data_IF_556774307146
#
_entry.id   IF_556774307146
#
_cell.length_a   1.000
_cell.length_b   1.000
_cell.length_c   1.000
_cell.angle_alpha   90.00
_cell.angle_beta   90.00
_cell.angle_gamma   90.00
#
_symmetry.space_group_name_H-M   'P 1'
#
loop_
_entity.id
_entity.type
_entity.pdbx_description
1 polymer ?
#
# COMPACT_ATOMS: atom_id res chain seq x y z
N UNK A 1 39.91 27.96 78.36
CA UNK A 1 40.93 26.97 78.33
C UNK A 1 40.17 25.98 77.27
N UNK A 2 41.76 25.92 76.37
CA UNK A 2 41.96 25.30 75.61
C UNK A 2 40.95 24.56 74.16
N UNK A 3 41.12 24.32 72.65
CA UNK A 3 42.66 24.19 72.16
C UNK A 3 41.65 24.23 70.47
N UNK A 4 41.91 24.98 69.89
CA UNK A 4 42.89 25.05 68.42
C UNK A 4 43.18 23.16 67.93
N UNK A 5 42.43 23.45 66.80
CA UNK A 5 43.57 22.51 65.34
C UNK A 5 41.94 22.71 64.16
N UNK A 6 43.12 23.48 63.43
CA UNK A 6 43.91 23.56 62.47
C UNK A 6 43.44 22.72 61.02
N UNK A 7 43.47 24.04 59.84
CA UNK A 7 43.31 23.83 58.52
C UNK A 7 44.50 22.35 57.97
N UNK A 8 43.77 21.82 57.14
CA UNK A 8 44.89 21.10 56.25
C UNK A 8 44.11 21.23 54.09
N UNK A 9 44.32 21.62 53.80
CA UNK A 9 43.98 21.84 52.12
C UNK A 9 44.82 20.78 51.59
N UNK A 10 43.95 19.64 50.55
CA UNK A 10 44.45 18.94 49.58
C UNK A 10 43.39 19.07 48.61
N UNK A 11 43.49 19.59 47.42
CA UNK A 11 44.13 19.52 45.92
C UNK A 11 43.39 18.26 45.25
N UNK A 12 42.50 18.81 43.87
CA UNK A 12 42.29 18.54 42.73
C UNK A 12 42.78 17.41 42.47
N UNK A 13 41.48 16.42 42.01
CA UNK A 13 41.49 15.70 40.74
C UNK A 13 40.19 15.41 40.21
N UNK A 14 40.50 16.31 38.72
CA UNK A 14 39.22 15.97 38.10
C UNK A 14 39.20 14.81 37.41
N UNK A 15 38.55 13.94 36.67
CA UNK A 15 38.57 13.09 36.03
C UNK A 15 36.92 12.73 35.26
N UNK A 16 36.52 13.54 34.01
CA UNK A 16 36.43 12.59 32.96
C UNK A 16 34.30 12.33 33.22
N UNK A 17 34.05 13.35 32.73
CA UNK A 17 32.65 13.51 32.17
C UNK A 17 32.81 12.78 30.32
N UNK A 18 32.53 11.47 30.48
CA UNK A 18 32.66 11.41 29.22
C UNK A 18 30.56 11.25 29.10
N UNK A 19 30.71 12.32 28.47
CA UNK A 19 29.59 12.12 27.36
C UNK A 19 29.58 11.72 26.50
N UNK A 20 29.49 10.35 26.75
CA UNK A 20 29.04 9.27 25.40
C UNK A 20 28.11 10.13 24.16
N UNK A 21 29.06 11.26 22.99
CA UNK A 21 27.65 11.54 22.12
C UNK A 21 27.39 10.48 21.18
N UNK A 22 26.29 10.10 21.89
CA UNK A 22 25.57 8.72 20.67
C UNK A 22 25.07 9.61 19.39
N UNK A 23 26.39 9.87 18.53
CA UNK A 23 26.11 9.57 17.09
C UNK A 23 25.02 8.58 16.79
N UNK A 24 23.83 9.05 16.93
CA UNK A 24 22.04 8.63 16.37
C UNK A 24 22.84 8.04 14.75
N UNK A 25 23.29 6.84 14.67
CA UNK A 25 23.52 6.42 12.97
C UNK A 25 21.99 7.12 12.51
N UNK A 26 21.84 7.88 11.60
CA UNK A 26 20.58 8.56 10.57
C UNK A 26 20.84 6.81 10.06
N UNK A 27 19.75 6.17 10.36
CA UNK A 27 19.20 5.21 9.34
C UNK A 27 19.27 5.39 8.17
N UNK A 28 19.68 4.50 7.28
CA UNK A 28 19.47 4.93 5.85
C UNK A 28 17.91 5.06 5.05
N UNK A 29 17.68 6.00 4.20
CA UNK A 29 16.22 6.29 3.93
C UNK A 29 16.20 5.75 2.72
N UNK A 30 15.05 4.45 2.43
CA UNK A 30 14.50 4.26 1.33
C UNK A 30 15.15 4.86 -0.24
N UNK A 31 14.96 5.64 -0.11
CA UNK A 31 15.51 6.74 -1.26
C UNK A 31 17.00 6.02 -1.52
N UNK A 32 18.06 6.28 -0.50
CA UNK A 32 19.25 5.95 -0.49
C UNK A 32 19.17 4.47 -0.70
N UNK A 33 18.96 3.25 0.03
CA UNK A 33 18.80 1.97 -0.12
C UNK A 33 18.86 1.89 -1.51
N UNK A 34 17.42 2.41 -2.12
CA UNK A 34 17.10 2.03 -3.61
C UNK A 34 18.19 2.38 -4.37
N UNK A 35 19.60 3.08 -4.22
CA UNK A 35 20.19 3.65 -4.58
C UNK A 35 21.40 3.02 -5.13
N UNK A 36 21.81 1.91 -3.85
CA UNK A 36 22.68 1.05 -3.69
C UNK A 36 22.35 -0.06 -2.41
N UNK A 37 21.48 -1.46 -2.87
CA UNK A 37 20.81 -2.44 -1.95
C UNK A 37 22.22 -2.97 -1.54
N UNK A 38 23.15 -2.53 -1.51
CA UNK A 38 24.76 -4.06 -1.22
C UNK A 38 24.48 -4.41 0.45
N UNK A 39 23.97 -5.69 0.56
CA UNK A 39 23.95 -6.85 1.74
C UNK A 39 23.20 -5.31 2.65
N UNK A 40 22.81 -4.15 2.86
CA UNK A 40 22.03 -3.81 3.78
C UNK A 40 20.27 -3.65 3.48
N UNK A 41 20.12 -4.21 5.17
CA UNK A 41 18.37 -4.72 5.29
C UNK A 41 17.68 -3.22 4.76
N UNK A 42 16.50 -3.43 4.39
CA UNK A 42 16.17 -2.59 3.65
C UNK A 42 15.53 -1.95 4.68
N UNK A 43 15.44 -0.81 5.04
CA UNK A 43 14.90 0.07 5.80
C UNK A 43 13.03 0.11 6.31
N UNK A 44 12.72 0.67 7.37
CA UNK A 44 11.11 0.18 7.58
C UNK A 44 10.29 1.13 6.65
N UNK A 45 9.82 0.88 6.07
CA UNK A 45 8.45 1.80 5.70
C UNK A 45 7.35 1.74 6.92
N UNK A 46 7.33 3.18 6.67
CA UNK A 46 6.36 3.82 7.84
C UNK A 46 5.72 4.80 7.69
N UNK A 47 5.86 5.52 6.48
CA UNK A 47 5.13 6.71 5.86
C UNK A 47 4.36 6.31 4.74
N UNK A 48 3.30 7.10 4.71
CA UNK A 48 2.42 7.64 2.58
C UNK A 48 3.91 7.40 1.64
N UNK A 49 5.07 8.46 2.23
CA UNK A 49 5.95 8.60 1.27
C UNK A 49 6.97 7.28 1.11
N UNK A 50 6.97 6.84 1.95
CA UNK A 50 7.41 5.59 1.64
C UNK A 50 6.81 4.21 0.69
N UNK A 51 6.00 4.14 1.49
CA UNK A 51 4.98 3.04 0.59
C UNK A 51 4.93 3.63 -0.57
N UNK A 52 4.98 5.06 -1.16
CA UNK A 52 4.43 5.73 -2.60
C UNK A 52 5.52 4.96 -3.46
N UNK A 53 6.99 5.58 -2.54
CA UNK A 53 8.25 4.99 -2.59
C UNK A 53 8.73 4.18 -3.73
N UNK A 54 7.95 2.87 -2.61
CA UNK A 54 8.47 1.43 -3.00
C UNK A 54 7.72 1.20 -4.26
N UNK A 55 6.09 1.36 -4.26
CA UNK A 55 5.53 1.28 -5.05
C UNK A 55 5.47 1.49 -6.18
N UNK A 56 5.90 2.74 -6.52
CA UNK A 56 6.32 3.51 -7.93
C UNK A 56 7.59 2.71 -8.32
N UNK A 57 8.77 2.42 -7.54
CA UNK A 57 9.67 1.81 -7.69
C UNK A 57 9.42 0.76 -8.31
N UNK A 58 8.73 -0.11 -7.70
CA UNK A 58 8.33 -1.42 -8.41
C UNK A 58 7.19 -0.96 -9.64
N UNK A 59 6.56 -0.53 -9.74
CA UNK A 59 5.65 -0.33 -11.11
C UNK A 59 6.44 -0.05 -12.13
N UNK A 60 7.47 1.33 -11.89
CA UNK A 60 8.33 1.81 -13.13
C UNK A 60 9.26 -0.10 -13.73
N UNK A 61 9.51 -0.71 -12.99
CA UNK A 61 9.97 -1.61 -13.58
C UNK A 61 9.06 -3.12 -14.19
N UNK A 62 8.28 -3.03 -13.70
CA UNK A 62 7.37 -4.14 -13.90
C UNK A 62 5.49 -3.98 -14.58
N UNK A 63 5.52 -2.33 -14.36
CA UNK A 63 4.13 -2.36 -15.38
C UNK A 63 4.65 -2.11 -16.78
N UNK A 64 4.30 -2.93 -17.91
CA UNK A 64 4.52 -3.21 -19.36
C UNK A 64 3.59 -1.43 -19.66
N UNK A 65 3.14 -0.57 -19.22
CA UNK A 65 2.62 0.38 -19.28
C UNK A 65 3.50 1.97 -19.30
N UNK A 66 4.45 1.80 -17.54
CA UNK A 66 5.16 2.57 -17.36
C UNK A 66 6.60 2.81 -18.64
N UNK A 67 6.68 4.35 -18.59
CA UNK A 67 7.66 4.37 -19.59
C UNK A 67 8.77 4.01 -19.59
N UNK A 68 9.69 2.85 -19.78
CA UNK A 68 10.83 2.33 -19.32
C UNK A 68 11.07 0.93 -18.90
N UNK A 69 10.04 0.45 -18.40
CA UNK A 69 10.33 -1.26 -18.54
C UNK A 69 10.41 -2.08 -19.40
N UNK A 70 11.26 -2.67 -19.68
CA UNK A 70 11.69 -3.67 -19.88
C UNK A 70 12.44 -4.81 -18.86
N UNK A 71 11.66 -5.68 -18.22
CA UNK A 71 11.92 -6.83 -17.51
C UNK A 71 13.02 -7.23 -17.09
N UNK A 72 13.43 -7.89 -15.72
CA UNK A 72 14.90 -7.63 -14.82
C UNK A 72 15.68 -6.87 -14.49
N UNK A 73 15.14 -6.18 -13.05
CA UNK A 73 16.16 -5.39 -12.38
C UNK A 73 15.96 -6.17 -10.80
N UNK A 74 17.40 -6.33 -10.63
CA UNK A 74 17.69 -7.64 -9.74
C UNK A 74 17.16 -6.91 -8.20
N UNK A 75 17.59 -5.20 -8.27
CA UNK A 75 17.10 -4.36 -7.30
C UNK A 75 15.73 -4.79 -7.09
N UNK A 76 14.75 -4.24 -8.11
CA UNK A 76 13.25 -4.18 -8.07
C UNK A 76 12.37 -5.82 -7.67
N UNK A 77 13.49 -6.63 -7.46
CA UNK A 77 12.57 -7.65 -7.54
C UNK A 77 13.19 -7.73 -5.96
N UNK A 78 13.83 -7.31 -5.62
CA UNK A 78 14.09 -7.44 -3.48
C UNK A 78 13.40 -6.18 -3.08
N UNK A 79 12.49 -5.89 -3.73
CA UNK A 79 11.15 -5.13 -3.32
C UNK A 79 9.84 -5.74 -3.26
N UNK A 80 9.99 -7.28 -3.53
CA UNK A 80 8.63 -7.79 -3.95
C UNK A 80 8.33 -8.35 -2.25
N UNK A 81 9.18 -8.29 -1.74
CA UNK A 81 9.01 -8.46 0.18
C UNK A 81 8.10 -7.87 1.04
N UNK A 82 8.30 -6.50 0.32
CA UNK A 82 8.32 -4.83 1.18
C UNK A 82 6.73 -4.67 0.29
N UNK A 83 6.18 -5.22 -0.86
CA UNK A 83 4.86 -4.88 -1.68
C UNK A 83 3.63 -4.85 -0.82
N UNK A 84 3.61 -5.93 0.36
CA UNK A 84 2.55 -5.92 0.94
C UNK A 84 2.50 -5.19 2.34
N UNK A 85 3.61 -4.83 2.94
CA UNK A 85 3.71 -3.48 4.14
C UNK A 85 3.32 -2.06 3.43
N UNK A 86 3.82 -2.25 2.20
CA UNK A 86 3.56 -0.91 1.37
C UNK A 86 1.77 -0.38 1.83
N UNK A 87 1.81 -1.71 0.82
CA UNK A 87 -0.23 -1.38 0.07
C UNK A 87 -0.95 -1.07 1.62
N UNK A 88 -0.67 -2.24 2.25
CA UNK A 88 -1.09 -1.91 3.78
C UNK A 88 -1.02 -0.66 4.39
N UNK A 89 0.21 0.23 4.77
CA UNK A 89 0.07 1.30 4.77
C UNK A 89 -0.79 2.03 3.95
N UNK A 90 -0.57 2.42 2.94
CA UNK A 90 -1.80 3.17 1.80
C UNK A 90 -2.90 2.67 2.44
N UNK A 91 -3.44 1.56 2.19
CA UNK A 91 -4.60 0.85 2.62
C UNK A 91 -4.92 1.60 4.02
N UNK A 92 -4.30 1.23 5.50
CA UNK A 92 -5.05 1.63 6.17
C UNK A 92 -5.30 3.40 6.36
N UNK A 93 -3.87 4.46 5.75
CA UNK A 93 -4.17 5.70 5.78
C UNK A 93 -5.50 6.04 5.15
N UNK A 94 -5.68 5.37 4.04
CA UNK A 94 -7.18 5.86 3.40
C UNK A 94 -8.54 5.36 4.22
N UNK A 95 -8.68 4.09 5.43
CA UNK A 95 -9.12 3.65 5.90
C UNK A 95 -9.65 4.51 7.23
N UNK A 96 -8.10 5.28 7.81
CA UNK A 96 -8.27 6.72 8.54
C UNK A 96 -9.11 7.32 8.38
N UNK A 97 -8.71 8.50 6.83
CA UNK A 97 -9.01 8.93 6.54
C UNK A 97 -10.70 9.62 6.42
N UNK A 98 -11.11 7.65 5.40
CA UNK A 98 -12.47 7.46 5.31
C UNK A 98 -13.05 7.57 6.65
N UNK A 99 -12.87 7.13 7.57
CA UNK A 99 -13.71 6.76 9.07
C UNK A 99 -13.67 8.88 9.65
N UNK A 100 -12.80 9.65 8.83
CA UNK A 100 -13.11 10.72 9.33
C UNK A 100 -13.62 11.26 8.70
N UNK A 101 -14.03 11.23 7.43
CA UNK A 101 -14.88 11.63 6.18
C UNK A 101 -15.26 10.99 5.13
N UNK A 102 -16.28 9.93 4.75
CA UNK A 102 -16.90 8.91 3.94
C UNK A 102 -16.61 9.36 2.34
N UNK A 103 -16.23 10.35 2.15
CA UNK A 103 -16.19 11.31 1.28
C UNK A 103 -14.36 10.90 0.13
N UNK A 104 -14.01 11.09 1.74
CA UNK A 104 -12.34 11.03 1.80
C UNK A 104 -11.77 9.38 1.64
N UNK A 105 -10.67 9.18 1.59
CA UNK A 105 -10.13 7.72 1.82
C UNK A 105 -10.56 6.95 1.00
N UNK A 106 -10.20 6.60 -0.42
CA UNK A 106 -11.04 5.42 -1.03
C UNK A 106 -9.34 4.07 -1.46
N UNK A 107 -9.69 2.78 -1.48
CA UNK A 107 -8.66 1.94 -2.36
C UNK A 107 -9.84 1.44 -3.57
N UNK A 108 -9.36 1.28 -4.67
CA UNK A 108 -9.71 0.63 -5.94
C UNK A 108 -8.63 -0.88 -6.04
N UNK A 109 -9.38 -1.73 -6.80
CA UNK A 109 -8.30 -2.75 -6.84
C UNK A 109 -8.78 -2.90 -8.61
N UNK A 110 -8.06 -2.68 -9.51
CA UNK A 110 -8.25 -3.47 -10.79
C UNK A 110 -7.18 -4.89 -11.20
N UNK A 111 -7.97 -6.23 -11.14
CA UNK A 111 -6.99 -7.30 -10.81
C UNK A 111 -7.56 -7.83 -12.49
N UNK A 112 -6.28 -8.51 -13.23
CA UNK A 112 -6.50 -8.92 -14.52
C UNK A 112 -5.84 -10.42 -14.26
N UNK A 113 -6.50 -11.13 -14.31
CA UNK A 113 -6.02 -12.53 -13.98
C UNK A 113 -6.14 -14.07 -15.43
N UNK A 114 -5.29 -14.72 -15.37
CA UNK A 114 -5.51 -16.08 -16.31
C UNK A 114 -6.87 -16.44 -16.56
N UNK A 115 -7.23 -16.80 -15.02
CA UNK A 115 -8.50 -17.25 -15.03
C UNK A 115 -9.69 -16.73 -13.91
N UNK A 116 -10.68 -17.01 -13.95
CA UNK A 116 -11.60 -16.58 -12.97
C UNK A 116 -11.48 -17.03 -11.29
N UNK A 117 -10.70 -18.06 -11.25
CA UNK A 117 -10.58 -18.64 -10.06
C UNK A 117 -8.97 -17.93 -9.63
N UNK A 118 -8.17 -17.34 -10.60
CA UNK A 118 -6.88 -16.84 -9.89
C UNK A 118 -7.54 -15.28 -9.48
N UNK A 119 -8.74 -14.69 -10.81
CA UNK A 119 -9.11 -12.91 -9.91
C UNK A 119 -9.60 -13.46 -8.40
N UNK A 120 -10.79 -14.00 -8.27
CA UNK A 120 -11.66 -14.15 -7.11
C UNK A 120 -10.49 -14.62 -5.98
N UNK A 121 -9.63 -15.69 -6.02
CA UNK A 121 -8.90 -15.70 -4.89
C UNK A 121 -8.03 -14.39 -4.82
N UNK A 122 -7.19 -13.85 -5.94
CA UNK A 122 -6.72 -12.45 -5.59
C UNK A 122 -7.57 -11.66 -4.76
N UNK A 123 -8.50 -11.24 -5.47
CA UNK A 123 -9.83 -10.56 -5.00
C UNK A 123 -10.27 -10.58 -3.02
N UNK A 124 -9.98 -12.17 -3.14
CA UNK A 124 -10.52 -12.22 -1.70
C UNK A 124 -9.00 -12.27 -0.52
N UNK A 125 -7.80 -12.50 -1.27
CA UNK A 125 -6.86 -12.27 -0.11
C UNK A 125 -6.90 -10.66 -0.13
N UNK A 126 -6.46 -10.32 -0.77
CA UNK A 126 -6.60 -8.13 -0.90
C UNK A 126 -7.66 -8.02 0.43
N UNK A 127 -8.37 -8.21 -0.22
CA UNK A 127 -10.23 -7.50 0.74
C UNK A 127 -10.06 -8.05 1.79
N UNK A 128 -9.72 -9.51 2.16
CA UNK A 128 -9.44 -9.95 3.58
C UNK A 128 -8.47 -9.52 4.47
N UNK A 129 -6.92 -9.17 3.26
CA UNK A 129 -5.73 -9.02 4.47
C UNK A 129 -6.17 -7.82 4.76
N UNK A 130 -6.50 -6.42 3.96
CA UNK A 130 -6.91 -5.00 4.09
C UNK A 130 -7.70 -4.95 4.47
N UNK A 131 -8.57 -5.81 5.21
CA UNK A 131 -9.74 -5.39 6.15
C UNK A 131 -10.85 -4.70 5.17
N UNK A 132 -10.87 -4.59 3.75
CA UNK A 132 -11.32 -3.60 2.96
C UNK A 132 -13.12 -4.16 3.07
N UNK A 133 -13.86 -3.21 2.64
CA UNK A 133 -15.55 -3.62 2.49
C UNK A 133 -15.84 -4.91 2.19
N UNK A 134 -16.77 -5.94 2.31
CA UNK A 134 -17.13 -6.95 1.37
C UNK A 134 -18.41 -6.95 0.74
N UNK A 135 -18.22 -6.82 -0.46
CA UNK A 135 -19.64 -6.85 -1.33
C UNK A 135 -20.03 -7.67 -2.04
N UNK A 136 -20.83 -7.64 -3.21
CA UNK A 136 -21.60 -8.46 -3.90
C UNK A 136 -20.82 -8.47 -5.66
N UNK A 137 -19.55 -9.84 -5.85
CA UNK A 137 -18.83 -10.07 -7.04
C UNK A 137 -20.12 -10.16 -8.21
N UNK A 138 -20.80 -9.29 -8.85
CA UNK A 138 -21.32 -8.86 -10.32
C UNK A 138 -20.63 -9.54 -11.89
N UNK A 139 -21.17 -10.52 -12.63
CA UNK A 139 -20.82 -10.60 -13.64
C UNK A 139 -20.23 -11.91 -13.65
N UNK A 140 -20.13 -12.75 -12.73
CA UNK A 140 -19.70 -13.90 -12.33
C UNK A 140 -20.36 -14.92 -13.09
N UNK A 141 -21.78 -14.97 -12.98
CA UNK A 141 -23.10 -15.72 -13.36
C UNK A 141 -23.92 -14.75 -14.08
N UNK A 142 -24.66 -15.49 -14.62
CA UNK A 142 -26.17 -15.22 -15.38
C UNK A 142 -27.55 -15.79 -14.81
N UNK A 143 -28.16 -15.99 -14.44
CA UNK A 143 -29.31 -16.87 -14.03
C UNK A 143 -29.05 -17.92 -12.79
N UNK A 144 -27.60 -17.74 -11.78
CA UNK A 144 -26.80 -18.18 -11.14
C UNK A 144 -26.30 -20.06 -12.12
N UNK A 145 -25.98 -19.33 -12.96
CA UNK A 145 -25.26 -20.07 -13.83
C UNK A 145 -23.82 -19.81 -13.73
N UNK A 146 -22.57 -19.84 -13.24
CA UNK A 146 -21.37 -19.67 -13.76
C UNK A 146 -21.29 -19.05 -15.50
N UNK A 147 -20.44 -18.14 -15.78
CA UNK A 147 -20.11 -17.68 -16.76
C UNK A 147 -18.97 -18.79 -17.31
N UNK A 148 -18.98 -18.89 -18.33
CA UNK A 148 -17.49 -19.68 -19.08
C UNK A 148 -16.67 -18.58 -19.69
N UNK A 149 -16.07 -18.36 -18.91
CA UNK A 149 -15.17 -17.69 -19.29
C UNK A 149 -13.60 -17.63 -20.56
N UNK A 150 -13.07 -16.90 -21.13
CA UNK A 150 -11.93 -17.14 -22.25
C UNK A 150 -10.90 -16.61 -22.17
N UNK A 151 -9.86 -16.30 -22.24
CA UNK A 151 -8.88 -15.67 -21.94
C UNK A 151 -8.35 -14.85 -20.90
N UNK A 152 -9.28 -14.91 -19.94
CA UNK A 152 -8.36 -14.24 -18.90
C UNK A 152 -9.85 -13.76 -18.19
N UNK A 153 -9.86 -12.87 -16.40
CA UNK A 153 -11.09 -11.95 -16.25
C UNK A 153 -9.98 -10.80 -15.91
N UNK A 154 -11.00 -9.79 -15.71
CA UNK A 154 -10.62 -8.16 -15.00
C UNK A 154 -11.83 -7.76 -14.03
N UNK A 155 -11.59 -7.50 -12.99
CA UNK A 155 -11.99 -7.59 -11.69
C UNK A 155 -11.77 -5.86 -11.18
N UNK A 156 -13.15 -5.00 -11.26
CA UNK A 156 -12.71 -3.86 -10.60
C UNK A 156 -13.61 -3.65 -9.03
N UNK A 157 -13.20 -3.40 -8.30
CA UNK A 157 -13.46 -3.21 -6.85
C UNK A 157 -13.50 -1.71 -6.55
N UNK A 158 -13.97 -1.69 -5.71
CA UNK A 158 -13.99 -0.57 -5.07
C UNK A 158 -14.31 -0.16 -3.45
N UNK A 159 -13.18 0.45 -2.82
CA UNK A 159 -13.81 0.29 -1.31
C UNK A 159 -14.70 1.61 -0.78
N UNK A 160 -14.71 2.49 -1.52
CA UNK A 160 -15.28 3.45 -1.71
C UNK A 160 -17.37 3.45 -2.54
N UNK A 161 -18.05 4.01 -2.27
CA UNK A 161 -19.45 4.20 -2.82
C UNK A 161 -20.11 5.25 -1.48
N UNK A 162 -21.28 6.06 -2.50
CA UNK A 162 -21.70 6.92 -1.75
C UNK A 162 -23.07 6.80 -1.38
N UNK A 163 -23.82 6.30 -2.27
CA UNK A 163 -25.22 6.07 -2.31
C UNK A 163 -25.94 4.90 -2.12
N UNK A 164 -27.40 5.32 -0.94
CA UNK A 164 -28.35 4.58 -0.83
C UNK A 164 -28.61 4.45 -1.96
N UNK A 165 -29.90 3.59 -2.62
CA UNK A 165 -30.87 3.71 -3.55
C UNK A 165 -31.32 5.19 -3.37
N UNK A 166 -31.75 5.66 -2.28
CA UNK A 166 -32.82 7.15 -1.92
C UNK A 166 -31.88 8.08 -2.47
N UNK A 167 -30.56 8.01 -2.22
CA UNK A 167 -29.61 9.47 -2.76
C UNK A 167 -28.88 9.10 -3.95
N UNK A 168 -29.01 7.88 -4.59
CA UNK A 168 -29.05 8.11 -5.81
C UNK A 168 -30.00 9.04 -7.01
N UNK A 169 -31.02 8.76 -6.00
CA UNK A 169 -32.18 9.32 -7.18
C UNK A 169 -32.21 10.34 -7.06
N UNK A 170 -31.89 11.20 -6.32
CA UNK A 170 -31.68 12.43 -5.25
C UNK A 170 -30.26 13.09 -6.41
N UNK A 171 -29.21 12.49 -6.47
CA UNK A 171 -28.22 12.89 -6.97
C UNK A 171 -28.23 12.93 -8.75
N UNK A 172 -29.05 12.45 -9.16
CA UNK A 172 -28.96 12.32 -11.35
C UNK A 172 -27.70 12.40 -11.49
N UNK A 173 -26.99 11.21 -10.53
CA UNK A 173 -25.61 10.63 -11.02
C UNK A 173 -26.14 9.27 -11.82
N UNK A 174 -25.76 8.93 -12.66
CA UNK A 174 -26.21 7.11 -13.52
C UNK A 174 -25.31 6.12 -12.77
N UNK A 175 -26.05 5.00 -13.33
CA UNK A 175 -25.88 3.55 -12.73
C UNK A 175 -24.58 3.10 -12.23
N UNK A 176 -23.23 4.18 -12.82
CA UNK A 176 -21.87 4.11 -12.40
C UNK A 176 -21.81 4.61 -10.31
N UNK A 177 -22.94 5.14 -10.24
CA UNK A 177 -23.07 5.05 -8.70
C UNK A 177 -23.88 4.53 -8.09
N UNK A 178 -24.12 3.05 -8.34
CA UNK A 178 -24.99 1.58 -7.40
C UNK A 178 -23.88 0.74 -6.97
N UNK A 179 -22.91 1.12 -6.68
CA UNK A 179 -22.08 -0.07 -6.24
C UNK A 179 -21.82 0.65 -4.81
N UNK A 180 -22.58 -0.15 -3.98
CA UNK A 180 -21.89 -0.38 -2.72
C UNK A 180 -20.68 -0.44 -2.46
N UNK A 181 -19.85 0.02 -1.07
CA UNK A 181 -18.52 -0.49 -0.66
C UNK A 181 -18.32 -1.56 -0.40
N UNK A 182 -17.70 -2.20 -1.30
CA UNK A 182 -16.71 -3.73 -1.65
C UNK A 182 -17.74 -4.19 -2.55
N UNK A 183 -18.67 -3.94 -3.61
CA UNK A 183 -18.54 -4.28 -4.27
C UNK A 183 -18.03 -4.15 -5.73
N UNK A 184 -17.90 -5.72 -5.96
CA UNK A 184 -17.14 -5.77 -7.42
C UNK A 184 -17.51 -6.23 -8.89
N UNK A 185 -16.97 -5.75 -9.76
CA UNK A 185 -17.23 -5.90 -11.33
C UNK A 185 -16.39 -7.39 -12.08
N UNK A 186 -16.79 -8.22 -12.30
CA UNK A 186 -15.93 -9.34 -12.52
C UNK A 186 -16.69 -8.88 -14.80
N UNK A 187 -15.37 -9.59 -15.45
CA UNK A 187 -15.49 -9.05 -17.29
C UNK A 187 -14.41 -9.77 -17.62
N UNK A 188 -14.64 -10.18 -19.10
CA UNK A 188 -14.22 -11.23 -19.40
C UNK A 188 -12.76 -9.88 -19.91
N UNK A 189 -11.76 -10.61 -20.17
CA UNK A 189 -10.23 -9.88 -20.08
C UNK A 189 -9.74 -10.51 -21.50
N UNK A 190 -9.51 -9.48 -22.38
CA UNK A 190 -8.41 -10.73 -23.05
C UNK A 190 -7.53 -9.59 -23.80
N UNK A 191 -6.81 -8.93 -22.39
CA UNK A 191 -5.60 -8.05 -22.56
C UNK A 191 -4.31 -8.90 -21.82
N UNK A 192 -2.82 -8.83 -22.30
CA UNK A 192 -1.88 -9.59 -21.84
C UNK A 192 -1.67 -9.31 -20.46
N UNK A 193 -1.86 -8.05 -19.84
CA UNK A 193 -1.64 -7.72 -18.72
C UNK A 193 -2.01 -9.03 -17.18
N UNK A 194 -1.50 -9.33 -16.76
CA UNK A 194 -1.64 -9.93 -15.20
C UNK A 194 -1.26 -9.11 -13.91
N UNK A 195 -1.86 -9.06 -12.98
CA UNK A 195 -1.54 -8.32 -11.69
C UNK A 195 -2.60 -7.91 -11.33
N UNK A 196 -2.74 -7.14 -10.17
CA UNK A 196 -3.53 -5.92 -9.40
C UNK A 196 -2.65 -4.24 -9.41
N UNK A 197 -3.85 -3.79 -10.44
CA UNK A 197 -3.89 -2.12 -10.10
C UNK A 197 -4.39 -1.84 -8.72
N UNK A 198 -3.65 -1.55 -7.76
CA UNK A 198 -3.38 -1.07 -6.20
C UNK A 198 -3.56 0.59 -7.01
N UNK A 199 -5.00 1.16 -6.93
CA UNK A 199 -5.16 2.70 -6.64
C UNK A 199 -5.96 3.08 -5.34
N UNK A 200 -5.32 3.82 -4.41
CA UNK A 200 -5.46 5.01 -3.58
C UNK A 200 -5.58 6.32 -3.56
N UNK A 201 -6.88 6.64 -3.13
CA UNK A 201 -7.08 7.90 -3.01
C UNK A 201 -6.99 8.30 -1.92
N UNK A 202 -5.90 9.57 -1.20
CA UNK A 202 -5.78 10.48 -0.40
C UNK A 202 -5.93 11.69 -0.30
N UNK A 203 -6.58 12.10 0.75
CA UNK A 203 -6.81 13.67 1.41
C UNK A 203 -5.53 14.80 0.40
N UNK A 204 -4.60 14.44 0.42
CA UNK A 204 -3.34 14.97 -0.11
C UNK A 204 -3.22 15.81 -1.95
N UNK A 205 -4.12 14.96 -2.68
CA UNK A 205 -4.74 15.40 -4.21
C UNK A 205 -3.33 14.27 -4.77
N UNK A 206 -2.84 13.32 -4.30
CA UNK A 206 -1.61 13.03 -5.16
C UNK A 206 -2.71 11.80 -5.97
N UNK A 207 -2.36 11.53 -7.07
CA UNK A 207 -2.83 10.50 -7.79
C UNK A 207 -1.58 9.29 -7.77
N UNK A 208 -1.99 8.14 -6.98
CA UNK A 208 -1.71 6.75 -6.93
C UNK A 208 -2.30 5.81 -7.20
N UNK A 209 -1.41 5.15 -8.90
CA UNK A 209 -1.66 4.25 -8.80
C UNK A 209 -0.98 2.96 -9.46
N UNK A 210 -0.59 1.63 -8.85
CA UNK A 210 0.13 0.86 -8.52
C UNK A 210 0.04 -0.62 -9.35
N UNK A 211 0.79 -1.26 -10.37
CA UNK A 211 0.93 -2.43 -10.42
C UNK A 211 1.54 -3.40 -9.24
N UNK A 212 0.94 -4.27 -8.62
CA UNK A 212 1.52 -5.32 -7.58
C UNK A 212 1.31 -6.57 -8.43
N UNK A 213 1.65 -7.65 -7.89
CA UNK A 213 1.68 -9.06 -8.13
C UNK A 213 0.30 -9.61 -7.79
N UNK A 214 -0.01 -10.77 -8.24
CA UNK A 214 -1.69 -11.03 -7.78
C UNK A 214 -1.34 -12.00 -6.83
N UNK A 215 -0.33 -12.64 -6.20
CA UNK A 215 0.19 -13.50 -4.93
C UNK A 215 0.76 -12.20 -3.96
N UNK A 216 0.40 -11.29 -3.99
CA UNK A 216 0.83 -9.95 -3.15
C UNK A 216 0.72 -10.87 -1.61
N UNK A 217 -0.72 -11.27 -1.20
CA UNK A 217 -1.31 -12.04 -0.16
C UNK A 217 -1.56 -13.08 -0.04
#
# INVERSE_FOLDING_TARGET
MSRILILTILSTYLSDTALAFSASAQEPSLKTWLQSPEDAEAPAIETVADASLLLGEWDRFFNPEAAGGKGDNEVASKLKDYIPTAVRILSETAAEERAKDSAQGRCMLGICASSMQDGIEALKSFVTTLELPRGLLHGADKDGVPLEIKNGVYIKYNSGGVYSFADIRKSGLGFDALWKPGDAMLEQYDGDYRGVYFQVELSDGEFRQYLVPLDTF
#
